data_IF_771418209149
#
_entry.id   IF_771418209149
#
_cell.length_a   1.000
_cell.length_b   1.000
_cell.length_c   1.000
_cell.angle_alpha   90.00
_cell.angle_beta   90.00
_cell.angle_gamma   90.00
#
_symmetry.space_group_name_H-M   'P 1'
#
loop_
_entity.id
_entity.type
_entity.pdbx_description
1 polymer ?
#
# COMPACT_ATOMS: atom_id res chain seq x y z
N UNK A 1 2.19 -42.06 14.10
CA UNK A 1 1.18 -41.13 12.92
C UNK A 1 1.64 -39.74 13.36
N UNK A 2 2.14 -39.10 12.20
CA UNK A 2 2.70 -37.90 12.74
C UNK A 2 2.25 -37.10 12.20
N UNK A 3 1.04 -36.43 12.47
CA UNK A 3 0.40 -34.83 11.89
C UNK A 3 1.05 -33.49 11.88
N UNK A 4 1.42 -33.72 10.46
CA UNK A 4 2.02 -31.97 10.14
C UNK A 4 0.84 -31.07 9.74
N UNK A 5 1.25 -30.20 11.18
CA UNK A 5 0.77 -28.74 10.71
C UNK A 5 0.84 -28.56 9.20
N UNK A 6 -0.39 -28.30 8.51
CA UNK A 6 -0.22 -27.05 7.53
C UNK A 6 -0.02 -26.24 8.32
N UNK A 7 1.05 -25.16 7.60
CA UNK A 7 1.34 -23.93 8.09
C UNK A 7 0.27 -22.94 7.27
N UNK A 8 -1.08 -22.67 7.35
CA UNK A 8 -1.94 -22.44 6.47
C UNK A 8 -1.56 -20.82 6.22
N UNK A 9 -1.34 -20.38 5.04
CA UNK A 9 -1.13 -19.18 5.04
C UNK A 9 -2.05 -17.78 5.49
N UNK A 10 -1.64 -17.12 6.64
CA UNK A 10 -2.64 -16.55 7.20
C UNK A 10 -2.48 -15.20 6.62
N UNK A 11 -4.13 -14.85 5.80
CA UNK A 11 -4.29 -13.23 5.49
C UNK A 11 -3.67 -12.02 6.70
N UNK A 12 -3.41 -10.91 6.35
CA UNK A 12 -2.79 -9.78 6.90
C UNK A 12 -4.02 -9.75 7.66
N UNK A 13 -5.25 -9.92 7.45
CA UNK A 13 -6.56 -9.36 7.51
C UNK A 13 -6.79 -9.82 8.90
N UNK A 14 -6.43 -11.17 9.34
CA UNK A 14 -7.00 -11.96 9.59
C UNK A 14 -6.04 -12.05 11.03
N UNK A 15 -4.60 -12.30 10.47
CA UNK A 15 -3.43 -12.20 11.64
C UNK A 15 -3.24 -10.64 12.23
N UNK A 16 -4.62 -9.65 11.57
CA UNK A 16 -4.68 -7.88 12.40
C UNK A 16 -5.40 -8.42 13.44
N UNK A 17 -7.14 -9.02 13.30
CA UNK A 17 -7.87 -9.16 13.58
C UNK A 17 -8.07 -10.10 14.99
N UNK A 18 -7.16 -10.96 14.94
CA UNK A 18 -6.39 -12.21 15.53
C UNK A 18 -5.51 -12.00 17.04
N UNK A 19 -4.72 -10.75 16.55
CA UNK A 19 -3.99 -10.09 17.22
C UNK A 19 -4.19 -9.48 19.05
N UNK A 20 -4.09 -10.25 19.88
CA UNK A 20 -4.70 -9.52 21.39
C UNK A 20 -4.09 -8.03 21.32
N UNK A 21 -4.47 -7.39 21.80
CA UNK A 21 -4.32 -5.56 21.67
C UNK A 21 -2.81 -5.56 22.10
N UNK A 22 -1.90 -5.21 21.01
CA UNK A 22 -0.42 -5.04 20.65
C UNK A 22 0.00 -4.34 22.12
N UNK A 23 0.78 -4.54 23.37
CA UNK A 23 1.33 -4.05 23.96
C UNK A 23 2.57 -3.34 23.47
N UNK A 24 1.98 -1.90 23.56
CA UNK A 24 3.33 -0.72 22.87
C UNK A 24 4.83 -1.28 23.16
N UNK A 25 5.15 -1.79 21.83
CA UNK A 25 6.33 -2.31 21.50
C UNK A 25 7.24 -1.11 21.14
N UNK A 26 7.14 -0.09 20.85
CA UNK A 26 7.69 1.21 21.27
C UNK A 26 6.94 2.26 21.78
N UNK A 27 7.02 2.95 22.54
CA UNK A 27 6.04 3.90 23.45
C UNK A 27 6.83 4.98 22.83
N UNK A 28 6.18 5.91 22.52
CA UNK A 28 6.36 6.94 21.49
C UNK A 28 5.72 7.93 22.97
N UNK A 29 6.26 9.57 23.43
CA UNK A 29 5.72 10.18 23.87
C UNK A 29 4.54 10.72 23.77
N UNK A 30 3.34 10.29 24.42
CA UNK A 30 2.03 10.28 24.08
C UNK A 30 1.02 11.81 25.22
N UNK A 31 2.58 12.32 25.61
CA UNK A 31 2.70 14.03 26.08
C UNK A 31 3.05 14.56 25.60
N UNK A 32 3.42 14.58 24.09
CA UNK A 32 4.31 15.26 22.74
C UNK A 32 3.48 15.20 22.25
N UNK A 33 2.63 16.63 21.60
CA UNK A 33 1.71 16.79 20.45
C UNK A 33 2.87 16.66 18.94
N UNK A 34 3.86 16.93 19.25
CA UNK A 34 4.64 16.25 18.09
C UNK A 34 4.90 15.27 17.90
N UNK A 35 5.21 14.06 18.49
CA UNK A 35 5.40 12.78 18.31
C UNK A 35 3.97 12.08 18.16
N UNK A 36 3.09 12.71 18.82
CA UNK A 36 1.84 11.88 18.21
C UNK A 36 1.07 12.49 16.91
N UNK A 37 1.31 13.42 16.71
CA UNK A 37 0.79 14.01 15.48
C UNK A 37 2.25 13.50 13.70
N UNK A 38 3.36 12.56 14.50
CA UNK A 38 4.16 12.21 13.36
C UNK A 38 3.13 11.02 13.09
N UNK A 39 3.13 10.03 14.17
CA UNK A 39 2.80 8.77 13.97
C UNK A 39 1.37 8.90 13.15
N UNK A 40 0.59 9.62 13.98
CA UNK A 40 -0.51 9.66 13.09
C UNK A 40 -0.37 10.13 11.66
N UNK A 41 0.70 11.35 11.24
CA UNK A 41 0.73 11.19 9.90
C UNK A 41 1.46 10.60 9.29
N UNK A 42 2.38 9.45 9.73
CA UNK A 42 2.85 8.01 9.45
C UNK A 42 2.11 7.09 9.54
N UNK A 43 0.47 6.88 9.91
CA UNK A 43 -0.72 5.98 9.63
C UNK A 43 -1.42 6.78 8.80
N UNK A 44 -1.59 8.00 8.69
CA UNK A 44 -2.35 8.28 7.56
C UNK A 44 -1.97 8.41 6.26
N UNK A 45 -0.77 8.48 5.80
CA UNK A 45 0.55 8.43 4.57
C UNK A 45 0.23 6.57 4.24
N UNK A 46 0.40 5.62 5.24
CA UNK A 46 0.23 4.24 5.10
C UNK A 46 -0.72 3.96 4.58
N UNK A 47 -2.16 4.85 4.82
CA UNK A 47 -3.43 4.22 4.75
C UNK A 47 -3.88 5.13 2.96
N UNK A 48 -3.10 6.32 2.74
CA UNK A 48 -2.92 6.93 1.68
C UNK A 48 -1.97 6.01 0.17
N UNK A 49 -1.41 5.39 0.98
CA UNK A 49 -1.05 3.70 -0.23
C UNK A 49 -1.61 2.75 -0.25
N UNK A 50 -2.50 2.51 0.59
CA UNK A 50 -3.61 1.72 0.75
C UNK A 50 -5.30 1.99 -0.63
N UNK A 51 -5.23 2.60 0.18
CA UNK A 51 -6.29 3.48 -0.67
C UNK A 51 -5.98 3.52 -2.50
N UNK A 52 -5.02 4.51 -2.43
CA UNK A 52 -4.24 4.69 -4.15
C UNK A 52 -4.50 3.15 -5.07
N UNK A 53 -3.73 1.96 -3.67
CA UNK A 53 -3.65 0.67 -4.60
C UNK A 53 -5.20 -0.19 -4.74
N UNK A 54 -5.82 0.66 -3.94
CA UNK A 54 -7.65 -0.04 -3.79
C UNK A 54 -8.17 -0.69 -2.92
N UNK A 55 -7.32 -0.93 -1.81
CA UNK A 55 -7.70 -1.30 -0.75
C UNK A 55 -9.37 -0.72 -0.44
N UNK A 56 -10.15 -1.42 0.40
CA UNK A 56 -11.18 -0.54 1.04
C UNK A 56 -11.11 0.06 2.34
N UNK A 57 -12.23 0.98 2.00
CA UNK A 57 -12.18 1.51 3.63
C UNK A 57 -11.86 1.03 5.05
N UNK A 58 -12.65 0.05 5.05
CA UNK A 58 -12.67 -0.46 6.34
C UNK A 58 -11.49 -1.36 6.54
N UNK A 59 -10.79 -2.25 5.67
CA UNK A 59 -9.46 -2.49 5.48
C UNK A 59 -8.76 -1.90 6.17
N UNK A 60 -8.42 -0.47 5.32
CA UNK A 60 -7.84 0.34 5.38
C UNK A 60 -7.62 1.78 6.99
N UNK A 61 -8.73 1.55 7.35
CA UNK A 61 -9.18 1.87 8.79
C UNK A 61 -8.61 0.91 9.95
N UNK A 62 -8.54 -0.31 9.78
CA UNK A 62 -8.39 -1.55 10.29
C UNK A 62 -6.48 -1.55 10.53
N UNK A 63 -6.43 -1.53 9.11
CA UNK A 63 -4.17 -1.11 9.33
C UNK A 63 -4.27 -0.03 9.78
N UNK A 64 -4.56 1.27 9.70
CA UNK A 64 -4.55 2.36 10.41
C UNK A 64 -4.61 2.32 11.95
N UNK A 65 -5.40 1.97 12.53
CA UNK A 65 -5.66 1.84 13.62
C UNK A 65 -4.39 0.41 14.06
N UNK A 66 -4.46 -0.54 13.58
CA UNK A 66 -3.32 -1.12 13.99
C UNK A 66 -1.55 -1.05 14.51
N UNK A 67 -1.43 -0.10 13.50
CA UNK A 67 -0.34 1.20 13.32
C UNK A 67 -0.24 1.74 14.19
N UNK A 68 -1.16 2.67 14.39
CA UNK A 68 -1.29 3.49 15.34
C UNK A 68 -1.29 2.74 16.91
N UNK A 69 -2.20 1.57 16.90
CA UNK A 69 -1.81 0.80 18.35
C UNK A 69 -0.69 0.48 18.13
N UNK A 70 0.34 -0.08 17.82
CA UNK A 70 1.58 -0.64 17.97
C UNK A 70 2.63 -0.06 18.08
N UNK A 71 2.42 1.54 18.16
CA UNK A 71 2.77 2.62 18.61
C UNK A 71 2.72 3.25 19.95
N UNK A 72 1.36 2.81 20.47
CA UNK A 72 0.75 2.71 21.92
C UNK A 72 -0.29 4.16 22.02
N UNK A 73 -0.62 4.35 20.51
CA UNK A 73 -1.83 5.39 20.38
C UNK A 73 -2.91 4.53 19.65
N UNK A 74 -3.71 4.01 21.51
CA UNK A 74 -5.07 2.90 20.78
C UNK A 74 -6.02 3.85 21.20
N UNK A 75 -6.37 5.11 21.75
CA UNK A 75 -7.14 5.76 21.36
C UNK A 75 -7.65 6.91 20.20
N UNK A 76 -7.32 6.58 19.00
CA UNK A 76 -7.73 7.63 17.86
C UNK A 76 -8.36 7.02 17.44
N UNK A 77 -9.51 8.05 16.48
CA UNK A 77 -10.70 7.73 15.80
C UNK A 77 -9.89 8.32 14.50
N UNK A 78 -10.41 7.14 13.28
CA UNK A 78 -9.91 7.03 11.91
C UNK A 78 -11.76 7.22 11.38
N UNK A 79 -11.81 8.26 10.43
CA UNK A 79 -13.07 8.18 9.60
C UNK A 79 -12.29 8.71 8.18
N UNK A 80 -12.47 7.68 6.97
CA UNK A 80 -12.31 8.03 5.95
C UNK A 80 -13.46 8.21 4.71
N UNK A 81 -13.67 9.42 4.60
CA UNK A 81 -14.71 10.33 3.45
C UNK A 81 -14.52 10.73 1.98
N UNK A 82 -15.05 9.75 1.11
CA UNK A 82 -14.53 9.48 -0.03
C UNK A 82 -12.55 9.31 -0.54
N UNK A 83 -12.02 10.30 -0.48
CA UNK A 83 -10.58 10.23 -0.61
C UNK A 83 -10.09 11.30 0.29
N UNK A 84 -10.70 11.17 1.57
CA UNK A 84 -10.00 11.80 2.50
C UNK A 84 -9.95 11.21 4.08
N UNK A 85 -8.75 10.90 4.45
CA UNK A 85 -8.22 9.94 5.99
C UNK A 85 -8.41 11.29 7.09
N UNK A 86 -9.11 11.18 7.90
CA UNK A 86 -9.17 11.78 8.79
C UNK A 86 -8.95 11.16 10.51
N UNK A 87 -7.61 11.19 11.26
CA UNK A 87 -7.32 10.88 12.40
C UNK A 87 -7.75 12.15 13.13
N UNK A 88 -8.24 11.28 14.51
CA UNK A 88 -8.40 12.22 15.97
C UNK A 88 -7.62 11.64 16.76
N UNK A 89 -7.29 12.13 17.93
CA UNK A 89 -7.16 11.67 19.17
C UNK A 89 -6.81 12.34 20.28
N UNK A 90 -7.58 12.70 21.33
CA UNK A 90 -7.00 13.30 22.49
C UNK A 90 -5.85 12.90 23.54
N UNK A 91 -4.55 14.24 23.69
CA UNK A 91 -3.23 13.60 24.22
C UNK A 91 -3.61 14.76 25.43
N UNK A 92 -3.09 13.69 26.49
CA UNK A 92 -2.63 14.56 27.87
C UNK A 92 -3.79 13.45 29.00
N UNK A 93 -3.17 13.73 30.30
CA UNK A 93 -4.02 13.27 31.31
C UNK A 93 -4.82 14.21 32.21
N UNK A 94 -3.78 15.50 32.51
CA UNK A 94 -4.89 16.49 32.95
C UNK A 94 -5.59 17.51 32.21
N UNK A 95 -5.09 17.63 30.92
CA UNK A 95 -5.52 18.47 29.93
C UNK A 95 -5.62 17.73 28.74
N UNK A 96 -7.05 17.59 28.08
CA UNK A 96 -7.22 16.91 26.92
C UNK A 96 -7.13 18.04 25.97
N UNK A 97 -5.44 17.29 24.70
CA UNK A 97 -4.84 18.50 23.73
C UNK A 97 -5.57 17.69 22.74
N UNK A 98 -6.47 18.31 21.71
CA UNK A 98 -7.23 17.23 20.75
C UNK A 98 -6.05 17.62 19.90
N UNK A 99 -5.11 16.32 18.90
CA UNK A 99 -4.70 16.10 17.93
C UNK A 99 -5.56 15.63 17.23
N UNK A 100 -5.55 16.37 15.40
CA UNK A 100 -6.06 15.98 14.06
C UNK A 100 -5.24 15.92 13.17
N UNK A 101 -5.19 14.79 12.23
CA UNK A 101 -4.38 14.78 11.07
C UNK A 101 -5.18 14.45 10.10
N UNK A 102 -5.58 15.48 8.90
CA UNK A 102 -6.19 15.38 7.75
C UNK A 102 -4.82 15.18 6.20
N UNK A 103 -5.97 14.40 5.64
CA UNK A 103 -4.88 13.89 4.53
C UNK A 103 -5.88 13.50 3.51
N UNK A 104 -5.26 14.14 2.40
CA UNK A 104 -6.48 13.97 0.98
C UNK A 104 -5.40 12.95 -0.01
N UNK A 105 -5.94 11.80 -0.13
CA UNK A 105 -5.71 10.93 -1.59
C UNK A 105 -5.56 11.89 -2.74
N UNK A 106 -4.73 11.83 -3.14
CA UNK A 106 -4.49 12.80 -4.70
C UNK A 106 -4.39 11.20 -5.91
N UNK A 107 -4.02 10.40 -5.85
CA UNK A 107 -4.14 9.63 -6.89
C UNK A 107 -4.51 8.43 -6.40
N UNK A 108 -5.46 7.59 -7.46
CA UNK A 108 -5.43 6.23 -7.55
C UNK A 108 -4.98 5.80 -8.47
N UNK A 109 -3.64 5.52 -8.34
CA UNK A 109 -2.74 4.98 -9.04
C UNK A 109 -1.98 3.56 -8.49
N UNK A 110 -2.27 1.90 -9.56
CA UNK A 110 -2.21 0.98 -9.06
C UNK A 110 -1.13 0.61 -8.76
N UNK A 111 0.17 1.01 -7.80
CA UNK A 111 1.16 0.59 -8.00
C UNK A 111 1.23 -0.70 -7.27
N UNK A 112 1.09 -1.80 -7.31
CA UNK A 112 1.35 -3.08 -6.62
C UNK A 112 2.42 -3.02 -5.73
N UNK A 113 3.68 -2.67 -6.03
CA UNK A 113 4.89 -2.97 -5.55
C UNK A 113 5.28 -2.17 -4.37
N UNK A 114 4.60 -0.79 -4.33
CA UNK A 114 4.48 -0.33 -3.43
C UNK A 114 3.72 -0.57 -2.55
N UNK A 115 2.45 -1.04 -2.83
CA UNK A 115 1.35 -2.22 -1.90
C UNK A 115 2.47 -3.04 -1.20
N UNK A 116 3.02 -3.87 -1.72
CA UNK A 116 3.52 -5.36 -1.46
C UNK A 116 4.80 -4.72 -0.03
N UNK A 117 5.51 -3.28 -0.42
CA UNK A 117 6.51 -2.72 0.81
C UNK A 117 5.95 -2.12 1.99
N UNK A 118 4.92 -1.54 1.47
CA UNK A 118 3.86 -1.20 2.54
C UNK A 118 3.50 -2.29 3.66
N UNK A 119 2.79 -3.32 2.95
CA UNK A 119 2.03 -4.41 3.53
C UNK A 119 2.88 -5.31 4.74
N UNK A 120 4.58 -5.04 4.21
CA UNK A 120 6.15 -5.66 5.30
C UNK A 120 6.22 -4.79 5.65
N UNK A 121 6.37 -3.15 5.84
CA UNK A 121 6.61 -2.47 7.08
C UNK A 121 5.31 -2.40 7.86
N UNK A 122 4.10 -2.19 7.79
CA UNK A 122 2.66 -2.91 8.66
C UNK A 122 3.31 -3.85 9.15
N UNK A 123 3.08 -5.07 9.07
CA UNK A 123 3.99 -6.27 9.45
C UNK A 123 4.72 -6.06 10.64
N UNK A 124 5.86 -5.24 10.00
CA UNK A 124 7.53 -4.84 11.00
C UNK A 124 6.92 -4.31 12.15
N UNK A 125 5.92 -2.80 11.57
CA UNK A 125 5.77 -2.12 12.73
C UNK A 125 5.10 -3.28 13.58
N UNK A 126 4.03 -3.44 13.25
CA UNK A 126 3.12 -4.89 14.53
C UNK A 126 4.18 -5.41 15.13
N UNK A 127 5.26 -6.11 14.65
CA UNK A 127 5.78 -6.62 15.26
C UNK A 127 6.72 -6.18 16.06
N UNK A 128 6.49 -4.25 16.28
CA UNK A 128 7.80 -4.14 17.15
C UNK A 128 9.03 -3.41 16.54
N UNK A 129 9.33 -4.37 15.41
CA UNK A 129 10.64 -3.85 14.97
C UNK A 129 10.85 -2.63 14.51
N UNK A 130 9.75 -2.15 14.02
CA UNK A 130 10.27 -0.81 13.62
C UNK A 130 10.02 0.70 14.17
N UNK A 131 11.04 1.45 14.62
CA UNK A 131 10.45 3.04 15.36
C UNK A 131 10.07 3.80 14.71
N UNK A 132 9.53 4.31 15.09
CA UNK A 132 8.45 5.82 14.31
C UNK A 132 9.29 6.71 13.21
N UNK A 133 10.32 6.69 13.75
CA UNK A 133 11.78 7.29 12.76
C UNK A 133 12.10 6.63 11.42
N UNK A 134 12.42 5.39 11.80
CA UNK A 134 12.59 4.13 11.11
C UNK A 134 11.46 4.30 9.88
N UNK A 135 10.31 4.13 10.42
CA UNK A 135 9.17 3.70 9.57
C UNK A 135 9.29 4.84 8.33
N UNK A 136 9.18 6.10 9.17
CA UNK A 136 9.15 7.55 8.18
C UNK A 136 10.28 7.45 7.11
N UNK A 137 11.35 7.25 7.32
CA UNK A 137 12.80 6.93 6.43
C UNK A 137 12.03 6.31 5.73
N UNK A 138 11.74 4.50 5.90
CA UNK A 138 11.15 4.01 4.88
C UNK A 138 9.99 4.29 4.25
N UNK A 139 8.98 4.97 4.36
CA UNK A 139 7.91 5.31 3.93
C UNK A 139 8.25 6.76 3.14
N UNK A 140 9.55 7.64 3.30
CA UNK A 140 9.95 8.22 2.51
C UNK A 140 10.48 7.82 1.23
N UNK A 141 11.43 7.15 1.47
CA UNK A 141 11.79 6.32 -0.03
C UNK A 141 11.33 5.65 -0.61
N UNK A 142 10.25 4.97 -0.25
CA UNK A 142 8.82 4.35 -1.15
C UNK A 142 8.19 5.63 -1.84
N UNK A 143 7.55 6.78 -1.03
CA UNK A 143 7.36 7.92 -1.88
C UNK A 143 7.75 8.16 -2.93
N UNK A 144 9.19 8.02 -2.65
CA UNK A 144 10.25 8.69 -3.43
C UNK A 144 10.70 7.61 -4.56
N UNK A 145 10.70 6.20 -4.43
CA UNK A 145 10.75 5.24 -5.79
C UNK A 145 9.75 5.04 -6.77
N UNK A 146 10.58 4.92 -8.14
CA UNK A 146 9.17 4.98 -8.78
C UNK A 146 8.71 3.36 -8.83
N UNK A 147 7.88 3.33 -9.69
CA UNK A 147 6.85 1.95 -9.34
C UNK A 147 8.08 1.05 -10.32
N UNK A 148 8.34 -0.05 -9.46
CA UNK A 148 9.36 -1.42 -9.79
C UNK A 148 8.79 -2.44 -10.23
N UNK A 149 7.75 -2.42 -11.22
CA UNK A 149 7.74 -3.56 -12.02
C UNK A 149 8.43 -2.93 -13.32
N UNK A 150 9.12 -3.86 -13.56
CA UNK A 150 10.19 -3.75 -15.37
C UNK A 150 9.30 -3.61 -16.46
N UNK A 151 9.60 -2.63 -17.07
CA UNK A 151 8.75 -1.99 -18.23
C UNK A 151 8.63 -3.64 -19.21
N UNK A 152 10.04 -4.23 -19.20
CA UNK A 152 10.22 -5.38 -20.04
C UNK A 152 9.31 -6.37 -19.71
N UNK A 153 9.47 -6.92 -18.16
CA UNK A 153 8.48 -7.92 -18.28
C UNK A 153 6.66 -7.96 -18.49
N UNK A 154 6.28 -6.23 -18.13
CA UNK A 154 5.19 -6.20 -18.46
C UNK A 154 4.60 -6.50 -19.94
N UNK A 155 6.00 -5.84 -20.77
CA UNK A 155 6.11 -6.02 -22.32
C UNK A 155 5.91 -7.28 -22.66
N UNK A 156 6.57 -8.12 -22.17
CA UNK A 156 6.57 -8.97 -22.51
C UNK A 156 5.37 -10.30 -22.49
N UNK A 157 4.72 -10.00 -21.18
CA UNK A 157 3.99 -10.45 -20.73
C UNK A 157 2.79 -10.38 -21.66
N UNK A 158 2.46 -9.00 -22.16
CA UNK A 158 1.43 -8.78 -22.84
C UNK A 158 1.70 -9.23 -24.64
N UNK A 159 2.38 -8.87 -24.96
CA UNK A 159 3.11 -9.40 -26.47
C UNK A 159 2.96 -10.77 -26.50
N UNK A 160 2.78 -11.61 -25.32
CA UNK A 160 3.00 -13.24 -24.95
C UNK A 160 1.45 -13.55 -25.09
N UNK A 161 0.73 -12.60 -24.77
CA UNK A 161 -0.62 -13.12 -24.25
C UNK A 161 -1.12 -12.76 -25.92
N UNK A 162 -0.42 -11.43 -26.76
CA UNK A 162 -1.48 -11.30 -28.34
C UNK A 162 -0.68 -12.56 -28.83
N UNK A 163 0.16 -12.89 -28.83
CA UNK A 163 0.77 -13.54 -29.92
C UNK A 163 -0.23 -15.43 -29.66
N UNK A 164 -0.76 -15.86 -28.29
CA UNK A 164 -1.29 -16.60 -27.58
C UNK A 164 -2.61 -16.55 -28.14
N UNK A 165 -3.34 -15.77 -28.31
CA UNK A 165 -4.60 -15.77 -28.77
C UNK A 165 -4.47 -15.66 -29.93
N UNK A 166 -3.73 -15.26 -30.72
CA UNK A 166 -3.70 -15.40 -32.46
C UNK A 166 -3.43 -16.36 -32.82
N UNK A 167 -2.40 -17.75 -31.64
CA UNK A 167 -2.46 -18.97 -31.98
C UNK A 167 -3.87 -19.80 -31.20
N UNK A 168 -4.55 -19.23 -30.76
CA UNK A 168 -5.93 -20.15 -29.75
C UNK A 168 -6.67 -19.85 -31.17
N UNK A 169 -6.61 -18.79 -32.04
CA UNK A 169 -7.85 -18.37 -32.93
C UNK A 169 -7.23 -18.93 -33.94
N UNK A 170 -6.53 -20.18 -34.11
CA UNK A 170 -6.58 -20.87 -35.36
C UNK A 170 -5.04 -20.02 -36.67
N UNK A 171 -4.60 -18.90 -36.02
CA UNK A 171 -3.61 -18.48 -36.35
C UNK A 171 -2.07 -19.21 -36.96
N UNK A 172 -1.79 -18.55 -38.21
CA UNK A 172 -0.60 -19.56 -38.30
C UNK A 172 1.08 -18.70 -37.59
N UNK A 173 2.25 -18.96 -37.81
CA UNK A 173 3.54 -18.85 -36.96
C UNK A 173 3.51 -17.14 -37.55
N UNK A 174 3.05 -17.08 -38.51
CA UNK A 174 3.23 -15.61 -39.07
C UNK A 174 2.63 -14.36 -38.57
N UNK A 175 1.05 -15.25 -38.12
CA UNK A 175 0.39 -14.66 -37.55
C UNK A 175 0.14 -14.35 -36.17
N UNK A 176 1.08 -15.36 -34.97
CA UNK A 176 1.45 -15.39 -34.23
C UNK A 176 2.67 -14.45 -33.52
N UNK A 177 3.48 -14.54 -34.30
CA UNK A 177 4.77 -13.59 -34.25
C UNK A 177 4.31 -11.33 -34.82
N UNK A 178 3.45 -11.44 -35.65
CA UNK A 178 2.52 -10.45 -36.04
C UNK A 178 1.73 -9.94 -35.06
N UNK A 179 1.15 -11.01 -34.61
CA UNK A 179 0.30 -10.26 -33.02
C UNK A 179 0.82 -10.35 -32.11
N UNK A 180 2.47 -10.58 -31.60
CA UNK A 180 3.12 -10.09 -30.50
C UNK A 180 3.97 -9.00 -30.93
N UNK A 181 4.34 -8.77 -31.65
CA UNK A 181 5.01 -7.44 -32.08
C UNK A 181 3.91 -6.13 -31.86
N UNK A 182 3.00 -6.65 -32.54
CA UNK A 182 1.83 -5.35 -32.72
C UNK A 182 1.32 -5.46 -31.11
N UNK A 183 1.36 -6.03 -30.51
CA UNK A 183 1.19 -5.87 -29.08
C UNK A 183 1.90 -5.71 -28.16
N UNK A 184 3.31 -5.41 -28.25
CA UNK A 184 4.75 -5.24 -27.60
C UNK A 184 4.63 -3.60 -27.76
N UNK A 185 4.70 -3.74 -29.48
CA UNK A 185 5.02 -1.72 -29.78
C UNK A 185 3.62 -0.71 -29.34
N UNK A 186 2.48 -1.44 -29.25
CA UNK A 186 1.52 -0.71 -28.80
C UNK A 186 1.37 -0.61 -27.20
N UNK A 187 2.02 -1.41 -26.64
CA UNK A 187 2.45 -1.06 -25.19
C UNK A 187 3.38 -0.69 -24.55
N UNK A 188 4.82 -0.90 -25.08
CA UNK A 188 6.01 0.12 -25.55
C UNK A 188 5.62 1.35 -25.78
N UNK A 189 4.70 1.81 -26.97
CA UNK A 189 4.14 3.21 -27.08
C UNK A 189 3.32 3.88 -25.89
N UNK A 190 1.97 3.09 -25.67
CA UNK A 190 1.39 3.38 -24.32
C UNK A 190 2.00 3.53 -23.18
N UNK A 191 3.18 2.92 -22.90
CA UNK A 191 4.17 3.32 -21.49
C UNK A 191 5.00 4.21 -21.45
N UNK A 192 5.31 4.70 -22.89
CA UNK A 192 6.36 5.22 -23.18
C UNK A 192 5.42 7.13 -22.96
N UNK A 193 4.65 7.29 -23.51
CA UNK A 193 3.86 8.28 -23.74
C UNK A 193 3.45 8.31 -22.02
N UNK A 194 3.06 7.52 -21.38
CA UNK A 194 2.75 7.28 -20.01
C UNK A 194 3.62 8.29 -19.03
N UNK A 195 5.05 7.71 -19.47
CA UNK A 195 6.17 8.18 -18.37
C UNK A 195 6.53 9.76 -18.97
N UNK A 196 5.84 10.23 -20.50
CA UNK A 196 6.00 11.86 -20.78
C UNK A 196 4.57 12.14 -20.28
N UNK A 197 3.72 11.70 -19.12
CA UNK A 197 2.62 12.57 -18.56
C UNK A 197 1.40 12.85 -19.83
N UNK A 198 1.21 12.27 -20.89
CA UNK A 198 0.23 12.48 -21.83
C UNK A 198 -0.96 11.56 -20.95
N UNK A 199 -1.90 12.38 -20.44
CA UNK A 199 -3.44 11.88 -19.57
C UNK A 199 -3.70 10.64 -20.59
N UNK A 200 -4.60 9.63 -20.05
CA UNK A 200 -4.91 8.61 -20.67
C UNK A 200 -6.24 8.79 -21.26
N UNK A 201 -6.64 10.00 -21.40
CA UNK A 201 -7.60 10.25 -22.48
C UNK A 201 -6.64 10.79 -23.66
N UNK A 202 -6.02 11.12 -23.86
CA UNK A 202 -5.09 11.44 -25.38
C UNK A 202 -4.24 10.02 -25.74
N UNK A 203 -4.34 8.72 -25.08
CA UNK A 203 -3.84 7.40 -25.16
C UNK A 203 -5.25 6.63 -26.12
#
# INVERSE_FOLDING_TARGET
MSFATRRGRISTVDAAKAAPPPSPLAPIDLTDHSQVAGVMNLAARIGDILLSSGTSNSDTKVQIHAVTAAYGLYYCHVDITLNTITIFTNIGMERLTPVSVFRVVRKLDTNFSKLSEVDRLIRSIQAGATPPEIAEKILNDLEQSPASYGFLMSLFGWAMMGGSISALLGGGWVVMLISFFTSGIIIGVSTLLGKYGLPQFFQ
#
